data_IF_558661886937
#
_entry.id   IF_558661886937
#
_cell.length_a   1.000
_cell.length_b   1.000
_cell.length_c   1.000
_cell.angle_alpha   90.00
_cell.angle_beta   90.00
_cell.angle_gamma   90.00
#
_symmetry.space_group_name_H-M   'P 1'
#
loop_
_entity.id
_entity.type
_entity.pdbx_description
1 polymer ?
#
# COMPACT_ATOMS: atom_id res chain seq x y z
N UNK A 1 4.58 -6.12 3.57
CA UNK A 1 4.97 -6.46 1.92
C UNK A 1 6.16 -7.67 2.18
N UNK A 2 7.34 -7.60 2.64
CA UNK A 2 8.02 -8.74 2.47
C UNK A 2 7.93 -10.07 3.08
N UNK A 3 7.28 -10.05 4.27
CA UNK A 3 6.95 -11.49 5.09
C UNK A 3 6.18 -11.82 4.27
N UNK A 4 4.90 -10.81 3.58
CA UNK A 4 3.54 -11.33 3.13
C UNK A 4 4.17 -11.98 1.70
N UNK A 5 5.09 -11.33 0.88
CA UNK A 5 5.39 -12.13 -0.20
C UNK A 5 6.10 -13.32 0.10
N UNK A 6 6.96 -14.00 1.15
CA UNK A 6 7.57 -14.71 1.56
C UNK A 6 6.40 -15.59 1.81
N UNK A 7 5.37 -15.34 2.28
CA UNK A 7 4.10 -16.40 2.55
C UNK A 7 2.93 -16.69 1.27
N UNK A 8 3.03 -15.84 0.68
CA UNK A 8 2.22 -15.90 -0.61
C UNK A 8 2.55 -16.94 -1.82
N UNK A 9 4.36 -16.81 -1.91
CA UNK A 9 5.82 -17.69 -2.53
C UNK A 9 5.18 -19.46 -2.16
N UNK A 10 4.92 -18.78 -0.54
CA UNK A 10 4.67 -20.42 0.06
C UNK A 10 3.21 -20.90 -0.34
N UNK A 11 2.30 -20.32 -1.02
CA UNK A 11 1.56 -20.67 -1.48
C UNK A 11 0.41 -20.08 -0.54
N UNK A 12 0.27 -19.50 0.71
CA UNK A 12 -0.48 -18.50 1.48
C UNK A 12 -1.59 -18.06 0.70
N UNK A 13 -2.95 -18.13 0.92
CA UNK A 13 -4.01 -17.59 0.00
C UNK A 13 -4.52 -17.43 1.29
N UNK A 14 -4.45 -16.27 1.73
CA UNK A 14 -6.00 -15.13 2.81
C UNK A 14 -6.96 -15.06 1.58
N UNK A 15 -7.88 -15.17 3.26
CA UNK A 15 -9.27 -15.15 2.94
C UNK A 15 -9.84 -13.29 2.53
N UNK A 16 -10.61 -13.15 1.41
CA UNK A 16 -10.86 -11.90 0.51
C UNK A 16 -9.49 -10.93 0.85
N UNK A 17 -8.62 -11.41 -0.06
CA UNK A 17 -7.83 -11.31 -0.67
C UNK A 17 -7.52 -9.41 -1.41
N UNK A 18 -7.91 -9.18 -2.03
CA UNK A 18 -8.67 -8.48 -3.10
C UNK A 18 -9.30 -6.92 -2.05
N UNK A 19 -10.27 -7.74 -1.26
CA UNK A 19 -11.19 -6.60 -0.33
C UNK A 19 -10.89 -6.26 0.62
N UNK A 20 -9.14 -6.97 0.96
CA UNK A 20 -8.19 -6.30 1.97
C UNK A 20 -7.54 -5.18 1.18
N UNK A 21 -7.12 -5.51 0.24
CA UNK A 21 -6.02 -4.55 -0.59
C UNK A 21 -6.79 -3.48 -0.88
N UNK A 22 -8.33 -3.44 -1.33
CA UNK A 22 -8.83 -2.72 -1.62
C UNK A 22 -9.51 -1.34 -0.76
N UNK A 23 -9.67 -2.01 0.61
CA UNK A 23 -9.88 -1.77 2.20
C UNK A 23 -8.56 -0.62 2.59
N UNK A 24 -6.85 -1.20 2.33
CA UNK A 24 -5.99 -0.20 2.09
C UNK A 24 -5.90 0.88 1.63
N UNK A 25 -6.47 0.58 0.16
CA UNK A 25 -5.89 2.24 -0.63
C UNK A 25 -7.47 2.92 -0.33
N UNK A 26 -8.70 2.73 0.14
CA UNK A 26 -9.72 3.12 1.20
C UNK A 26 -9.41 4.20 2.24
N UNK A 27 -8.70 3.39 3.22
CA UNK A 27 -9.07 3.53 4.70
C UNK A 27 -7.08 4.62 4.85
N UNK A 28 -6.51 3.96 4.15
CA UNK A 28 -5.13 5.34 4.02
C UNK A 28 -5.20 6.15 3.03
N UNK A 29 -6.15 6.48 2.04
CA UNK A 29 -6.34 7.26 1.01
C UNK A 29 -7.26 8.14 2.15
N UNK A 30 -8.52 7.94 2.89
CA UNK A 30 -9.33 8.86 3.72
C UNK A 30 -8.33 9.15 4.84
N UNK A 31 -7.42 8.50 5.30
CA UNK A 31 -6.48 9.05 6.31
C UNK A 31 -5.76 10.38 6.06
N UNK A 32 -5.29 10.08 4.72
CA UNK A 32 -4.80 11.81 3.94
C UNK A 32 -5.59 12.71 3.95
N UNK A 33 -6.98 12.57 3.07
CA UNK A 33 -7.99 13.14 2.76
C UNK A 33 -8.33 14.40 3.96
N UNK A 34 -8.76 13.38 5.11
CA UNK A 34 -8.87 13.85 6.14
C UNK A 34 -8.39 14.34 7.10
N UNK A 35 -6.80 14.14 7.13
CA UNK A 35 -5.32 14.53 7.60
C UNK A 35 -5.37 13.53 8.92
N UNK A 36 -6.28 12.80 8.84
CA UNK A 36 -5.86 12.06 10.44
C UNK A 36 -4.63 11.57 10.80
N UNK A 37 -4.27 11.53 12.31
CA UNK A 37 -2.88 11.73 12.76
C UNK A 37 -3.40 10.87 14.13
N UNK A 38 -3.29 9.04 13.71
CA UNK A 38 -3.89 8.32 14.49
C UNK A 38 -2.39 7.99 15.64
N UNK A 39 -2.87 7.42 17.00
CA UNK A 39 -0.98 6.88 17.54
C UNK A 39 -0.34 6.13 16.55
N UNK A 40 0.87 6.08 17.01
CA UNK A 40 1.66 5.48 16.45
C UNK A 40 1.75 4.10 16.05
N UNK A 41 1.55 3.68 16.89
CA UNK A 41 1.43 1.91 16.95
C UNK A 41 0.14 1.74 16.31
N UNK A 42 -0.94 2.47 16.02
CA UNK A 42 -2.15 1.81 15.51
C UNK A 42 -1.68 2.36 13.79
N UNK A 43 -1.17 3.25 13.38
CA UNK A 43 -0.71 3.70 12.28
C UNK A 43 0.51 2.54 11.74
N UNK A 44 1.53 2.06 12.39
CA UNK A 44 2.12 0.94 12.67
C UNK A 44 1.63 -0.28 12.28
N UNK A 45 0.64 -0.78 13.30
CA UNK A 45 -0.45 -1.87 13.37
C UNK A 45 -1.02 -2.00 11.37
N UNK A 46 -1.83 -1.13 11.18
CA UNK A 46 -2.79 -0.56 10.19
C UNK A 46 -1.84 -1.22 9.19
N UNK A 47 -0.63 -0.18 8.79
CA UNK A 47 0.22 -0.26 7.69
C UNK A 47 0.54 -1.86 7.20
N UNK A 48 0.95 -2.33 8.31
CA UNK A 48 1.97 -3.76 8.64
C UNK A 48 0.35 -4.85 8.30
N UNK A 49 -0.29 -4.03 8.53
CA UNK A 49 -1.84 -5.37 8.25
C UNK A 49 -2.05 -5.53 7.15
N UNK A 50 -2.03 -4.14 5.84
CA UNK A 50 -2.35 -3.65 4.53
C UNK A 50 -1.15 -4.22 3.76
N UNK A 51 0.10 -4.26 4.28
CA UNK A 51 1.34 -4.69 3.60
C UNK A 51 1.37 -6.38 3.79
N UNK A 52 0.64 -6.56 4.59
CA UNK A 52 0.67 -7.92 4.60
C UNK A 52 0.09 -9.03 3.71
N UNK A 53 -1.67 -8.17 3.03
CA UNK A 53 -2.52 -8.60 2.06
C UNK A 53 -1.43 -8.41 0.53
N UNK A 54 -1.03 -6.99 0.28
CA UNK A 54 -0.30 -6.75 -0.70
C UNK A 54 1.00 -7.51 -0.85
N UNK A 55 1.48 -8.26 0.13
CA UNK A 55 3.29 -8.85 0.28
C UNK A 55 2.21 -10.49 -0.32
N UNK A 56 1.31 -10.78 0.55
CA UNK A 56 0.60 -11.76 -0.10
C UNK A 56 -0.24 -12.32 -1.42
N UNK A 57 -0.30 -11.47 -2.18
CA UNK A 57 -0.79 -11.09 -3.55
C UNK A 57 0.48 -10.85 -4.39
N UNK A 58 1.90 -10.10 -4.23
CA UNK A 58 2.72 -10.21 -5.05
C UNK A 58 3.34 -11.39 -5.10
N UNK A 59 3.36 -12.47 -4.09
CA UNK A 59 4.06 -13.38 -3.65
C UNK A 59 3.09 -14.68 -4.28
N UNK A 60 2.54 -14.44 -4.50
CA UNK A 60 1.36 -15.68 -5.39
C UNK A 60 2.17 -15.37 -6.64
N UNK A 61 2.04 -14.15 -7.39
CA UNK A 61 2.43 -14.10 -8.81
C UNK A 61 3.92 -14.49 -9.04
N UNK A 62 4.65 -14.81 -8.23
CA UNK A 62 6.19 -14.69 -8.13
C UNK A 62 6.18 -16.36 -9.30
N UNK A 63 6.02 -17.64 -8.30
CA UNK A 63 6.29 -18.55 -9.61
C UNK A 63 6.21 -18.75 -10.71
N UNK A 64 4.96 -17.62 -11.50
CA UNK A 64 4.68 -17.57 -12.54
C UNK A 64 5.97 -16.88 -13.52
N UNK A 65 6.45 -15.78 -13.30
CA UNK A 65 7.70 -15.22 -13.60
C UNK A 65 8.64 -15.75 -13.83
N UNK A 66 9.18 -15.07 -15.39
CA UNK A 66 10.71 -15.58 -15.70
C UNK A 66 11.69 -15.77 -14.41
N UNK A 67 12.02 -14.70 -13.93
CA UNK A 67 12.51 -14.46 -12.68
C UNK A 67 12.32 -14.00 -11.56
N UNK A 68 11.57 -15.16 -10.50
CA UNK A 68 11.38 -14.51 -9.17
C UNK A 68 12.21 -13.78 -8.32
N UNK A 69 13.30 -14.13 -8.21
CA UNK A 69 14.71 -12.99 -8.01
C UNK A 69 14.73 -11.68 -8.68
N UNK A 70 14.63 -12.02 -9.85
CA UNK A 70 14.76 -9.97 -10.36
C UNK A 70 13.41 -9.16 -10.04
N UNK A 71 12.13 -9.91 -9.92
CA UNK A 71 10.80 -9.50 -9.48
C UNK A 71 10.95 -8.96 -8.18
N UNK A 72 11.59 -9.86 -7.29
CA UNK A 72 11.86 -9.35 -5.73
C UNK A 72 12.87 -8.42 -5.53
N UNK A 73 13.54 -7.90 -6.60
CA UNK A 73 14.41 -7.11 -6.07
C UNK A 73 13.97 -5.45 -6.40
N UNK A 74 13.91 -5.68 -7.86
CA UNK A 74 12.14 -4.74 -8.50
C UNK A 74 11.38 -4.22 -7.79
N UNK A 75 10.93 -5.08 -7.33
CA UNK A 75 9.87 -4.77 -6.01
C UNK A 75 10.15 -3.99 -4.81
N UNK A 76 10.78 -4.81 -3.84
CA UNK A 76 12.06 -3.86 -3.30
C UNK A 76 12.05 -2.88 -3.45
N UNK A 77 12.96 -2.66 -4.68
CA UNK A 77 13.57 -1.29 -5.09
C UNK A 77 12.19 -0.40 -5.53
N UNK A 78 11.26 -0.27 -6.21
CA UNK A 78 10.53 0.19 -6.36
C UNK A 78 9.35 0.68 -5.26
N UNK A 79 9.23 -0.65 -4.20
CA UNK A 79 8.70 0.02 -2.72
C UNK A 79 9.39 1.36 -2.31
N UNK A 80 11.13 0.93 -1.97
CA UNK A 80 11.43 2.17 -1.35
C UNK A 80 11.57 3.14 -2.24
N UNK A 81 11.81 3.04 -3.22
CA UNK A 81 11.92 4.49 -4.01
C UNK A 81 10.44 4.97 -3.89
N UNK A 82 9.37 4.61 -4.15
CA UNK A 82 8.37 5.41 -4.21
C UNK A 82 7.71 5.66 -2.94
N UNK A 83 8.51 4.68 -1.64
CA UNK A 83 8.15 5.45 -0.12
C UNK A 83 9.00 7.00 0.02
N UNK A 84 10.31 6.91 -0.37
CA UNK A 84 11.19 7.76 -0.42
C UNK A 84 10.93 9.27 -0.95
N UNK A 85 10.84 9.03 -1.95
CA UNK A 85 9.93 10.15 -3.23
C UNK A 85 8.80 10.33 -2.37
N UNK A 86 7.70 10.08 -2.15
CA UNK A 86 6.29 10.59 -1.44
C UNK A 86 6.71 11.64 -0.07
N UNK A 87 7.95 10.47 0.95
CA UNK A 87 8.36 11.67 2.01
C UNK A 87 8.98 12.49 1.59
N UNK A 88 10.15 12.62 1.03
CA UNK A 88 10.77 13.26 0.19
C UNK A 88 9.95 14.94 -0.25
N UNK A 89 8.87 14.50 -1.62
CA UNK A 89 7.65 15.56 -1.54
C UNK A 89 7.03 16.11 -0.85
N UNK A 90 6.64 15.41 0.16
CA UNK A 90 5.49 16.25 1.15
C UNK A 90 7.08 17.18 2.09
N UNK A 91 7.69 16.67 2.20
CA UNK A 91 8.74 17.69 2.97
C UNK A 91 9.10 19.14 2.97
N UNK A 92 9.16 18.93 1.56
CA UNK A 92 9.37 20.10 0.54
C UNK A 92 8.54 21.29 0.35
N UNK A 93 7.44 20.64 0.01
CA UNK A 93 5.76 21.33 -0.53
C UNK A 93 5.42 22.19 0.79
N UNK A 94 5.49 23.46 0.04
CA UNK A 94 4.57 24.65 0.86
C UNK A 94 3.17 24.14 1.53
N UNK A 95 3.29 24.90 2.57
CA UNK A 95 1.87 24.30 3.34
C UNK A 95 0.51 24.56 2.84
N UNK A 96 0.43 25.49 1.53
CA UNK A 96 -0.23 26.38 0.70
C UNK A 96 -1.00 24.85 0.03
N UNK A 97 0.03 24.08 -0.60
CA UNK A 97 0.23 22.84 -1.20
C UNK A 97 -1.15 21.54 -0.04
N UNK A 98 -0.82 21.93 0.67
CA UNK A 98 -1.41 20.59 1.64
C UNK A 98 -2.62 20.38 0.97
N UNK A 99 -3.69 21.30 0.38
CA UNK A 99 -5.20 20.70 -0.40
C UNK A 99 -4.70 19.72 -1.52
N UNK A 100 -3.77 19.77 -2.55
CA UNK A 100 -3.06 18.93 -3.44
C UNK A 100 -2.83 17.21 -3.05
N UNK A 101 -2.37 17.48 -1.42
CA UNK A 101 -2.02 16.31 -1.03
C UNK A 101 -3.60 15.47 -0.21
N UNK A 102 -4.31 16.16 -0.09
CA UNK A 102 -5.73 15.52 0.45
C UNK A 102 -6.65 15.65 -0.86
N UNK A 103 -6.93 15.76 -1.63
CA UNK A 103 -6.99 15.50 -2.84
C UNK A 103 -6.59 14.33 -3.31
N UNK A 104 -5.43 14.52 -3.68
CA UNK A 104 -4.65 12.69 -3.70
C UNK A 104 -5.00 11.70 -2.92
N UNK A 105 -5.20 11.81 -1.82
CA UNK A 105 -5.73 11.09 -0.83
C UNK A 105 -7.35 10.69 -1.14
N UNK A 106 -7.96 12.05 -1.00
CA UNK A 106 -9.44 11.06 -1.41
C UNK A 106 -9.33 10.60 -3.28
N UNK A 107 -8.84 10.87 -3.99
CA UNK A 107 -8.80 10.52 -4.84
C UNK A 107 -8.29 8.82 -4.83
N UNK A 108 -7.67 8.37 -3.90
CA UNK A 108 -7.15 6.88 -3.63
C UNK A 108 -8.48 6.19 -2.68
N UNK A 109 -9.11 7.23 -2.02
CA UNK A 109 -10.23 7.16 -1.48
C UNK A 109 -11.22 6.18 -1.90
N UNK A 110 -11.68 7.19 -2.92
CA UNK A 110 -12.66 6.58 -4.16
C UNK A 110 -12.16 5.35 -4.94
N UNK A 111 -11.20 5.59 -5.12
CA UNK A 111 -10.51 4.08 -5.72
C UNK A 111 -11.32 3.15 -4.93
N UNK A 112 -10.83 2.85 -3.80
CA UNK A 112 -10.79 2.31 -2.75
C UNK A 112 -12.55 1.53 -2.81
N UNK A 113 -13.50 2.80 -2.80
CA UNK A 113 -14.78 2.97 -2.82
C UNK A 113 -14.95 1.66 -3.74
N UNK A 114 -14.75 2.35 -4.80
CA UNK A 114 -14.76 1.47 -6.49
C UNK A 114 -14.14 0.46 -6.51
N UNK A 115 -13.48 -0.53 -6.08
CA UNK A 115 -12.77 -1.23 -5.90
C UNK A 115 -13.52 -2.49 -4.78
N UNK A 116 -13.90 -1.78 -3.68
CA UNK A 116 -14.61 -2.68 -3.01
C UNK A 116 -16.39 -2.93 -3.55
N UNK A 117 -16.78 -2.05 -4.82
CA UNK A 117 -18.41 -2.23 -5.20
C UNK A 117 -18.21 -2.82 -6.26
N UNK A 118 -16.69 -3.15 -7.31
CA UNK A 118 -17.16 -3.84 -8.20
C UNK A 118 -16.50 -4.99 -7.93
#
# INVERSE_FOLDING_TARGET
>A
MLIGGMLGFEGLNLPALESGIAASVLALGLAVALAVRPPLALAVAATALFALFHGVAHGLELPEMSSPWAYAAGFVAATAALHALGYAVVRVLPQAAAPLVRIAGAASAAAGVWLLAA
#
